data_IF_914331504985
#
_entry.id   IF_914331504985
#
_cell.length_a   1.000
_cell.length_b   1.000
_cell.length_c   1.000
_cell.angle_alpha   90.00
_cell.angle_beta   90.00
_cell.angle_gamma   90.00
#
_symmetry.space_group_name_H-M   'P 1'
#
loop_
_entity.id
_entity.type
_entity.pdbx_description
1 polymer ?
#
# COMPACT_ATOMS: atom_id res chain seq x y z
N UNK A 1 14.98 11.12 -2.09
CA UNK A 1 15.00 11.08 -3.36
C UNK A 1 14.16 10.62 -3.95
N UNK A 2 13.23 10.96 -4.90
CA UNK A 2 12.25 10.42 -5.81
C UNK A 2 13.03 10.10 -6.74
N UNK A 3 14.20 9.60 -7.45
CA UNK A 3 14.97 9.43 -8.38
C UNK A 3 13.61 7.67 -9.08
N UNK A 4 13.49 7.99 -10.09
CA UNK A 4 12.56 7.12 -10.99
C UNK A 4 13.33 6.31 -11.69
N UNK A 5 12.89 5.37 -11.19
CA UNK A 5 13.59 3.93 -11.85
C UNK A 5 12.67 2.95 -12.52
N UNK A 6 13.18 2.33 -13.77
CA UNK A 6 12.43 1.61 -14.47
C UNK A 6 12.24 -0.26 -14.64
N UNK A 7 11.35 -0.84 -14.24
CA UNK A 7 11.31 -2.05 -14.44
C UNK A 7 10.82 -2.75 -15.01
N UNK A 8 11.46 -4.01 -15.49
CA UNK A 8 10.65 -4.86 -16.36
C UNK A 8 9.83 -5.78 -15.68
N UNK A 9 8.54 -5.91 -15.44
CA UNK A 9 7.86 -7.34 -14.73
C UNK A 9 7.04 -7.96 -15.54
N UNK A 10 7.13 -8.95 -15.46
CA UNK A 10 6.22 -9.78 -15.58
C UNK A 10 4.46 -10.04 -15.12
N UNK A 11 3.46 -10.13 -16.02
CA UNK A 11 2.18 -10.23 -14.83
C UNK A 11 2.39 -10.87 -14.15
N UNK A 12 2.39 -12.02 -13.78
CA UNK A 12 2.71 -12.87 -12.98
C UNK A 12 3.49 -11.81 -11.20
N UNK A 13 4.06 -11.14 -11.66
CA UNK A 13 5.56 -10.54 -10.69
C UNK A 13 4.65 -9.18 -10.05
N UNK A 14 3.55 -8.77 -11.06
CA UNK A 14 2.71 -7.85 -11.22
C UNK A 14 1.79 -8.08 -9.86
N UNK A 15 1.00 -9.67 -10.57
CA UNK A 15 0.39 -10.30 -9.29
C UNK A 15 0.56 -10.22 -7.70
N UNK A 16 1.46 -10.84 -7.76
CA UNK A 16 2.67 -10.97 -6.62
C UNK A 16 2.91 -9.64 -5.89
N UNK A 17 2.99 -8.45 -6.25
CA UNK A 17 3.13 -7.31 -5.83
C UNK A 17 1.77 -6.81 -5.37
N UNK A 18 0.84 -6.88 -6.40
CA UNK A 18 -0.34 -6.56 -5.50
C UNK A 18 -1.16 -7.27 -4.53
N UNK A 19 -1.18 -8.91 -4.46
CA UNK A 19 -1.01 -9.80 -3.46
C UNK A 19 -0.22 -9.23 -2.07
N UNK A 20 0.91 -8.33 -1.67
CA UNK A 20 1.75 -8.27 -1.01
C UNK A 20 1.41 -6.95 -0.44
N UNK A 21 1.20 -6.10 -1.41
CA UNK A 21 0.19 -4.55 -1.31
C UNK A 21 -1.01 -4.54 -0.63
N UNK A 22 -1.93 -5.49 -0.89
CA UNK A 22 -2.82 -6.25 -0.21
C UNK A 22 -3.25 -6.02 1.25
N UNK A 23 -2.15 -7.08 1.35
CA UNK A 23 -1.61 -7.56 3.21
C UNK A 23 -1.05 -6.47 3.66
N UNK A 24 -0.05 -6.00 3.25
CA UNK A 24 0.26 -4.67 3.52
C UNK A 24 -1.06 -3.64 3.97
N UNK A 25 -1.60 -2.96 3.25
CA UNK A 25 -2.90 -2.34 3.48
C UNK A 25 -3.39 -2.45 4.52
N UNK A 26 -3.92 -3.81 4.74
CA UNK A 26 -5.07 -4.30 5.54
C UNK A 26 -4.27 -4.07 7.15
N UNK A 27 -2.75 -4.33 7.08
CA UNK A 27 -2.21 -3.99 8.63
C UNK A 27 -1.76 -2.44 8.85
N UNK A 28 -1.44 -2.06 7.97
CA UNK A 28 -1.56 -0.29 8.33
C UNK A 28 -3.37 0.44 8.24
N UNK A 29 -4.34 -0.10 8.06
CA UNK A 29 -5.75 0.51 7.95
C UNK A 29 -6.21 -0.60 9.57
N UNK A 30 -5.31 -1.26 10.00
CA UNK A 30 -5.37 -2.06 11.25
C UNK A 30 -4.47 -1.27 12.58
N UNK A 31 -3.39 -1.00 12.29
CA UNK A 31 -2.22 -0.22 12.84
C UNK A 31 -3.05 1.50 13.14
N UNK A 32 -3.36 2.08 12.29
CA UNK A 32 -4.56 3.07 12.50
C UNK A 32 -5.81 2.97 13.29
N UNK A 33 -6.38 1.93 13.23
CA UNK A 33 -7.66 1.72 14.38
C UNK A 33 -6.93 1.46 15.49
N UNK A 34 -6.12 0.91 15.81
CA UNK A 34 -5.51 0.86 17.02
C UNK A 34 -5.07 2.41 17.78
N UNK A 35 -4.16 2.76 17.14
CA UNK A 35 -3.61 4.67 16.99
C UNK A 35 -4.81 5.28 17.41
N UNK A 36 -5.82 5.19 16.57
CA UNK A 36 -7.54 6.16 16.99
C UNK A 36 -7.71 5.43 18.68
N UNK A 37 -7.88 4.23 18.60
CA UNK A 37 -8.46 4.13 20.12
C UNK A 37 -7.45 4.42 21.10
N UNK A 38 -6.58 4.62 20.93
CA UNK A 38 -5.47 5.41 22.02
C UNK A 38 -5.14 6.90 21.69
N UNK A 39 -5.93 7.58 21.08
CA UNK A 39 -6.04 9.21 20.80
C UNK A 39 -4.80 9.65 19.79
N UNK A 40 -3.57 8.65 19.81
CA UNK A 40 -2.48 8.91 19.36
C UNK A 40 -2.53 9.64 17.68
N UNK A 41 -3.41 10.92 17.43
CA UNK A 41 -3.44 11.88 16.07
C UNK A 41 -1.90 11.45 15.56
N UNK A 42 -0.60 11.43 15.89
CA UNK A 42 0.53 11.46 15.25
C UNK A 42 0.95 9.88 14.28
N UNK A 43 0.72 8.92 15.23
CA UNK A 43 0.17 7.53 14.48
C UNK A 43 -1.05 7.97 13.58
N UNK A 44 -1.95 7.57 14.27
CA UNK A 44 -2.89 7.82 12.74
C UNK A 44 -3.26 8.52 11.76
N UNK A 45 -2.51 9.49 11.53
CA UNK A 45 -1.80 10.44 10.39
C UNK A 45 -0.87 9.26 9.56
N UNK A 46 -0.14 9.08 10.25
CA UNK A 46 0.99 8.56 9.50
C UNK A 46 1.03 6.90 9.12
N UNK A 47 -0.04 6.34 9.76
CA UNK A 47 -0.86 4.95 9.20
C UNK A 47 -1.88 5.16 8.20
N UNK A 48 -2.29 6.08 7.98
CA UNK A 48 -3.48 7.00 6.95
C UNK A 48 -2.71 7.32 5.71
N UNK A 49 -1.54 8.04 5.93
CA UNK A 49 -0.52 8.34 5.37
C UNK A 49 -0.03 7.27 4.12
N UNK A 50 0.23 6.10 4.84
CA UNK A 50 1.13 5.15 4.22
C UNK A 50 -0.01 4.41 3.48
N UNK A 51 -1.26 3.90 4.26
CA UNK A 51 -2.73 3.23 3.80
C UNK A 51 -2.41 4.20 2.20
N UNK A 52 -2.84 5.35 2.09
CA UNK A 52 -3.06 5.98 0.77
C UNK A 52 -1.78 5.83 -0.25
N UNK A 53 -1.02 5.66 0.39
CA UNK A 53 0.50 5.54 -0.76
C UNK A 53 0.44 4.03 -1.30
N UNK A 54 0.07 3.07 -0.35
CA UNK A 54 -0.12 2.06 -0.80
C UNK A 54 -1.23 1.92 -1.88
N UNK A 55 -2.50 2.35 -1.42
CA UNK A 55 -3.51 2.03 -2.60
C UNK A 55 -3.32 2.89 -4.08
N UNK A 56 -2.74 3.98 -3.50
CA UNK A 56 -2.23 4.26 -4.88
C UNK A 56 -1.53 3.84 -5.73
N UNK A 57 -0.19 3.08 -5.21
CA UNK A 57 0.70 2.52 -5.66
C UNK A 57 -0.22 0.72 -6.62
N UNK A 58 -0.87 0.19 -5.36
CA UNK A 58 -1.62 -0.49 -5.68
C UNK A 58 -2.62 -0.61 -7.01
N UNK A 59 -3.37 0.24 -7.50
CA UNK A 59 -4.52 0.52 -8.19
C UNK A 59 -3.99 0.96 -9.64
N UNK A 60 -2.40 1.28 -9.44
CA UNK A 60 -1.22 1.66 -10.85
C UNK A 60 -1.09 0.13 -11.29
N UNK A 61 -1.24 -0.73 -10.24
CA UNK A 61 -0.37 -2.15 -10.36
C UNK A 61 -1.28 -3.46 -11.19
N UNK A 62 -2.82 -3.03 -10.57
CA UNK A 62 -4.26 -3.45 -10.95
C UNK A 62 -4.35 -3.41 -12.21
N UNK A 63 -3.66 -2.83 -12.98
CA UNK A 63 -4.45 -1.94 -14.35
C UNK A 63 -3.37 -3.07 -15.45
N UNK A 64 -2.64 -3.80 -14.49
CA UNK A 64 -1.70 -5.16 -15.19
C UNK A 64 -1.76 -6.46 -15.51
N UNK A 65 -2.55 -6.53 -14.14
CA UNK A 65 -3.40 -7.91 -13.73
C UNK A 65 -4.46 -8.58 -14.80
N UNK A 66 -4.54 -9.85 -15.45
CA UNK A 66 -5.66 -10.01 -16.10
C UNK A 66 -6.45 -10.92 -15.33
N UNK A 67 -7.73 -10.89 -15.48
CA UNK A 67 -9.05 -11.39 -14.26
C UNK A 67 -8.66 -12.48 -14.02
#
# INVERSE_FOLDING_TARGET
MNEDITLTLTTDEVAMLVDALEVDLEGYLESSKEAESTGNRSEVKTFNDAALRIQTLMAKLQEYVPE
#
